data_IF_889530309975
#
_entry.id   IF_889530309975
#
_cell.length_a   1.000
_cell.length_b   1.000
_cell.length_c   1.000
_cell.angle_alpha   90.00
_cell.angle_beta   90.00
_cell.angle_gamma   90.00
#
_symmetry.space_group_name_H-M   'P 1'
#
loop_
_entity.id
_entity.type
_entity.pdbx_description
1 polymer ?
#
# COMPACT_ATOMS: atom_id res chain seq x y z
N UNK A 1 -3.10 -25.87 17.16
CA UNK A 1 -3.73 -26.47 16.09
C UNK A 1 -4.64 -24.94 15.48
N UNK A 2 -3.67 -24.93 14.02
CA UNK A 2 -4.52 -22.92 13.61
C UNK A 2 -5.58 -22.75 13.51
N UNK A 3 -7.14 -22.91 13.35
CA UNK A 3 -7.83 -23.15 12.85
C UNK A 3 -7.74 -21.94 11.48
N UNK A 4 -7.97 -22.23 10.16
CA UNK A 4 -8.05 -21.73 9.29
C UNK A 4 -9.88 -21.83 8.82
N UNK A 5 -10.31 -20.06 8.74
CA UNK A 5 -11.71 -20.23 8.29
C UNK A 5 -11.61 -19.81 7.05
N UNK A 6 -12.58 -20.58 6.00
CA UNK A 6 -12.81 -20.04 4.88
C UNK A 6 -13.41 -18.58 4.87
N UNK A 7 -14.16 -18.24 5.52
CA UNK A 7 -14.79 -17.04 5.65
C UNK A 7 -13.66 -16.12 5.58
N UNK A 8 -12.97 -16.14 7.22
CA UNK A 8 -12.07 -15.45 7.32
C UNK A 8 -10.97 -15.04 6.11
N UNK A 9 -10.66 -15.77 5.57
CA UNK A 9 -9.80 -16.14 4.24
C UNK A 9 -10.01 -15.49 2.98
N UNK A 10 -11.43 -15.57 2.86
CA UNK A 10 -12.29 -14.86 1.32
C UNK A 10 -11.91 -12.87 2.17
N UNK A 11 -12.92 -12.82 3.07
CA UNK A 11 -12.51 -11.42 3.63
C UNK A 11 -11.35 -10.62 3.85
N UNK A 12 -9.77 -11.40 3.74
CA UNK A 12 -8.85 -10.91 3.86
C UNK A 12 -8.08 -11.03 2.21
N UNK A 13 -8.85 -11.75 1.39
CA UNK A 13 -8.36 -11.62 0.10
C UNK A 13 -9.20 -10.56 -0.48
N UNK A 14 -10.47 -10.37 -0.27
CA UNK A 14 -11.42 -9.10 -0.29
C UNK A 14 -10.75 -7.38 -0.46
N UNK A 15 -10.15 -7.48 1.45
CA UNK A 15 -9.35 -6.51 1.79
C UNK A 15 -8.58 -6.39 1.07
N UNK A 16 -7.60 -7.54 0.62
CA UNK A 16 -6.79 -7.19 -0.43
C UNK A 16 -6.42 -6.64 -1.62
N UNK A 17 -7.67 -6.74 -2.60
CA UNK A 17 -7.81 -6.77 -3.63
C UNK A 17 -8.08 -4.93 -4.04
N UNK A 18 -9.53 -4.45 -2.28
CA UNK A 18 -9.79 -3.46 -2.51
C UNK A 18 -8.56 -2.47 -2.10
N UNK A 19 -7.87 -2.98 -0.96
CA UNK A 19 -6.65 -1.76 -1.35
C UNK A 19 -5.43 -1.52 -1.78
N UNK A 20 -5.41 -2.38 -3.06
CA UNK A 20 -4.75 -2.65 -3.79
C UNK A 20 -5.26 -1.36 -4.88
N UNK A 21 -6.74 -1.47 -4.92
CA UNK A 21 -7.62 -0.62 -5.95
C UNK A 21 -7.91 0.74 -5.62
N UNK A 22 -7.81 1.15 -4.14
CA UNK A 22 -7.58 2.11 -3.48
C UNK A 22 -6.50 2.75 -3.40
N UNK A 23 -5.61 1.97 -3.14
CA UNK A 23 -4.02 2.99 -3.45
C UNK A 23 -3.54 3.16 -5.18
N UNK A 24 -4.10 1.94 -5.98
CA UNK A 24 -3.94 2.35 -7.33
C UNK A 24 -4.75 3.78 -7.66
N UNK A 25 -5.70 4.25 -7.45
CA UNK A 25 -6.74 5.11 -7.34
C UNK A 25 -6.15 6.61 -7.03
N UNK A 26 -5.38 6.40 -6.19
CA UNK A 26 -4.93 7.25 -5.12
C UNK A 26 -3.41 8.22 -5.95
N UNK A 27 -3.00 6.78 -7.05
CA UNK A 27 -1.58 6.85 -7.32
C UNK A 27 -1.79 7.83 -8.64
N UNK A 28 -2.74 7.54 -9.12
CA UNK A 28 -4.11 8.33 -10.67
C UNK A 28 -4.24 9.87 -10.08
N UNK A 29 -4.67 9.94 -8.79
CA UNK A 29 -5.08 11.36 -8.22
C UNK A 29 -4.13 11.93 -8.42
N UNK A 30 -2.85 11.81 -7.83
CA UNK A 30 -1.90 12.42 -7.62
C UNK A 30 -0.55 12.50 -8.51
N UNK A 31 -0.81 12.05 -9.62
CA UNK A 31 0.27 11.36 -10.52
C UNK A 31 1.44 10.68 -9.74
N UNK A 32 1.54 10.00 -9.07
CA UNK A 32 2.76 9.47 -8.18
C UNK A 32 3.52 8.63 -8.50
N UNK A 33 4.07 9.05 -9.84
CA UNK A 33 5.01 8.62 -10.29
C UNK A 33 6.49 8.07 -9.30
N UNK A 34 6.48 9.05 -7.95
CA UNK A 34 7.73 8.76 -6.96
C UNK A 34 7.57 7.55 -6.70
N UNK A 35 6.34 7.01 -7.06
CA UNK A 35 5.48 5.63 -5.55
C UNK A 35 4.42 6.12 -4.79
N UNK A 36 3.97 4.35 -4.31
CA UNK A 36 3.02 4.65 -3.34
C UNK A 36 3.63 4.01 -2.09
N UNK A 37 3.62 4.78 -0.58
CA UNK A 37 4.36 3.66 0.46
C UNK A 37 2.88 3.15 1.05
N UNK A 38 3.21 2.07 1.23
CA UNK A 38 1.88 1.79 2.04
C UNK A 38 2.29 1.72 3.53
N UNK A 39 1.66 2.48 4.58
CA UNK A 39 1.91 2.73 6.25
C UNK A 39 1.00 2.37 6.93
N UNK A 40 1.01 1.81 8.17
CA UNK A 40 0.03 1.63 9.39
C UNK A 40 0.39 0.01 9.51
N UNK A 41 -0.40 -0.44 10.77
CA UNK A 41 -0.11 -1.13 11.15
C UNK A 41 -0.38 -2.91 10.31
N UNK A 42 -1.69 -2.45 9.52
CA UNK A 42 -2.32 -3.88 9.08
C UNK A 42 -1.11 -4.49 7.93
N UNK A 43 -0.36 -3.36 6.99
CA UNK A 43 0.22 -3.74 5.81
C UNK A 43 1.81 -4.67 6.09
N UNK A 44 2.45 -4.54 6.75
CA UNK A 44 3.69 -5.03 7.84
C UNK A 44 2.96 -6.88 8.11
N UNK A 45 1.61 -6.84 8.51
CA UNK A 45 1.59 -7.88 9.23
C UNK A 45 0.82 -8.92 8.39
N UNK A 46 0.48 -8.18 7.05
CA UNK A 46 -0.18 -8.89 5.70
C UNK A 46 0.73 -9.14 4.57
N UNK A 47 1.80 -8.89 4.87
CA UNK A 47 3.06 -8.74 3.57
C UNK A 47 3.13 -9.79 2.94
N UNK A 48 2.63 -11.33 3.42
CA UNK A 48 3.00 -12.32 2.43
C UNK A 48 1.59 -12.20 1.36
N UNK A 49 0.71 -11.46 1.54
CA UNK A 49 -0.65 -11.25 0.82
C UNK A 49 -0.78 -10.18 -0.04
N UNK A 50 0.05 -8.92 0.21
CA UNK A 50 0.37 -7.87 -0.20
C UNK A 50 1.94 -8.16 -1.35
N UNK A 51 2.26 -9.14 -1.19
CA UNK A 51 3.44 -9.84 -2.19
C UNK A 51 2.76 -10.69 -3.43
N UNK A 52 0.86 -11.21 -2.78
CA UNK A 52 0.59 -12.26 -4.00
C UNK A 52 -0.08 -11.36 -5.40
N UNK A 53 -0.55 -11.91 -5.77
CA UNK A 53 -1.02 -10.76 -7.56
C UNK A 53 -2.24 -10.11 -6.92
N UNK A 54 -3.10 -10.35 -6.17
CA UNK A 54 -3.96 -10.01 -5.47
C UNK A 54 -3.99 -8.33 -5.38
N UNK A 55 -2.87 -7.25 -5.05
CA UNK A 55 -2.44 -6.25 -4.79
C UNK A 55 -2.52 -5.82 -6.11
N UNK A 56 -0.97 -6.30 -6.44
CA UNK A 56 -1.04 -5.57 -7.63
C UNK A 56 -1.29 -5.68 -8.78
N UNK A 57 -2.34 -6.71 -8.69
CA UNK A 57 -3.52 -6.97 -10.02
C UNK A 57 -4.49 -5.74 -10.11
N UNK A 58 -5.19 -5.98 -8.77
CA UNK A 58 -6.09 -4.17 -8.47
C UNK A 58 -5.44 -2.79 -8.23
N UNK A 59 -4.38 -2.99 -7.97
CA UNK A 59 -3.80 -1.64 -8.14
C UNK A 59 -3.45 -1.70 -9.85
N UNK A 60 -2.94 -2.08 -10.71
CA UNK A 60 -2.96 -2.23 -11.93
C UNK A 60 -4.11 -2.07 -12.72
N UNK A 61 -4.92 -2.21 -12.22
CA UNK A 61 -6.44 -2.76 -13.20
C UNK A 61 -7.46 -1.00 -13.42
N UNK A 62 -6.60 -0.04 -14.20
CA UNK A 62 -6.85 0.96 -14.19
C UNK A 62 -7.37 1.28 -16.15
N UNK A 63 -7.73 0.11 -16.46
CA UNK A 63 -7.76 -0.17 -18.24
C UNK A 63 -6.87 1.04 -18.81
N UNK A 64 -7.20 1.70 -19.78
CA UNK A 64 -5.80 2.31 -20.10
C UNK A 64 -4.76 3.15 -19.51
N UNK A 65 -5.06 3.17 -18.14
CA UNK A 65 -3.85 3.37 -17.66
C UNK A 65 -2.73 2.19 -16.84
N UNK A 66 -2.96 1.32 -17.06
CA UNK A 66 -2.20 -0.08 -16.55
C UNK A 66 -0.84 -0.23 -16.80
N UNK A 67 -0.33 0.27 -18.06
CA UNK A 67 0.58 0.70 -18.31
C UNK A 67 1.41 2.05 -17.49
N UNK A 68 0.77 3.00 -17.40
CA UNK A 68 1.25 3.93 -16.65
C UNK A 68 1.46 3.47 -15.41
N UNK A 69 0.40 2.77 -14.08
CA UNK A 69 0.63 1.74 -13.42
C UNK A 69 1.85 1.06 -12.92
N UNK A 70 1.99 0.37 -13.69
CA UNK A 70 2.86 -0.43 -14.06
C UNK A 70 4.41 -0.12 -13.84
N UNK A 71 4.65 1.18 -14.24
CA UNK A 71 5.92 2.14 -13.76
C UNK A 71 5.64 2.45 -12.42
N UNK A 72 4.82 2.77 -11.60
CA UNK A 72 4.75 3.57 -10.23
C UNK A 72 5.26 2.27 -8.84
N UNK A 73 6.29 2.78 -8.33
CA UNK A 73 6.66 1.66 -7.10
C UNK A 73 5.34 2.00 -5.99
N UNK A 74 5.32 0.37 -5.63
CA UNK A 74 5.04 0.25 -4.54
C UNK A 74 5.91 -0.27 -3.47
N UNK A 75 5.85 0.31 -1.94
CA UNK A 75 6.92 0.26 -0.87
C UNK A 75 5.81 -0.18 0.60
N UNK A 76 6.45 -1.37 1.23
CA UNK A 76 5.43 -1.15 2.53
C UNK A 76 6.51 -0.34 3.61
N UNK A 77 6.49 0.23 4.28
CA UNK A 77 7.08 1.17 5.69
C UNK A 77 6.86 -0.12 6.35
N UNK A 78 8.66 -0.32 6.78
CA UNK A 78 8.52 -1.49 7.76
C UNK A 78 9.17 -1.38 8.96
N UNK A 79 9.86 0.09 9.12
CA UNK A 79 10.23 0.40 10.31
C UNK A 79 8.90 1.21 10.92
N UNK A 80 8.52 0.37 12.11
CA UNK A 80 7.46 0.67 13.91
C UNK A 80 7.69 2.17 13.83
N UNK A 81 8.72 2.94 13.94
CA UNK A 81 9.56 4.19 14.24
C UNK A 81 9.20 5.19 13.04
N UNK A 82 8.82 5.06 11.97
CA UNK A 82 8.31 5.69 10.53
C UNK A 82 7.64 6.68 11.12
N UNK A 83 6.16 6.56 12.11
CA UNK A 83 5.64 7.82 12.50
C UNK A 83 6.19 8.74 13.51
N UNK A 84 6.58 8.67 14.47
CA UNK A 84 7.73 9.14 15.18
C UNK A 84 8.99 9.76 14.67
N UNK A 85 9.56 8.99 13.70
CA UNK A 85 10.25 10.12 13.27
C UNK A 85 9.94 10.94 12.51
N UNK A 86 8.61 10.94 11.60
CA UNK A 86 7.94 12.15 10.65
C UNK A 86 7.24 13.02 11.52
N UNK A 87 6.96 12.69 13.02
CA UNK A 87 6.64 13.95 13.66
C UNK A 87 7.76 14.70 14.46
N UNK A 88 9.09 14.28 14.35
CA UNK A 88 10.03 15.02 15.46
C UNK A 88 10.82 15.54 14.18
N UNK A 89 11.07 15.06 12.46
CA UNK A 89 11.59 15.74 11.52
C UNK A 89 10.73 17.11 11.50
N UNK A 90 9.25 17.00 11.19
CA UNK A 90 8.41 18.01 11.19
C UNK A 90 8.37 19.53 12.53
N UNK A 91 8.79 18.81 13.70
CA UNK A 91 8.83 19.58 14.65
C UNK A 91 10.42 20.13 14.71
N UNK A 92 11.23 20.02 14.07
CA UNK A 92 12.71 20.28 14.03
C UNK A 92 12.50 21.44 13.23
N UNK A 93 11.83 21.63 12.45
CA UNK A 93 11.41 22.67 11.25
C UNK A 93 12.22 22.27 9.77
N UNK A 94 12.37 20.73 10.04
CA UNK A 94 13.17 20.50 8.73
C UNK A 94 12.13 20.50 7.55
N UNK A 95 11.77 21.31 6.57
CA UNK A 95 11.41 21.37 5.25
C UNK A 95 11.21 20.06 4.64
N UNK A 96 9.73 19.57 4.91
CA UNK A 96 9.18 18.24 4.00
C UNK A 96 9.12 18.87 2.81
N UNK A 97 9.97 18.47 1.94
CA UNK A 97 10.28 18.35 0.76
C UNK A 97 8.85 19.58 -0.23
N UNK A 98 9.23 20.71 -0.62
CA UNK A 98 8.49 21.56 -1.22
C UNK A 98 8.74 20.66 -3.30
#
# INVERSE_FOLDING_TARGET
MMKTFRACESALDMFVSVYGAAAGNLALQIMGRGGIYLGGGIAPRILPLLKSDLFLSAFRDKGRFREFMTAIPVKVIMNERASLMGAAYFALGEKVIR
#
